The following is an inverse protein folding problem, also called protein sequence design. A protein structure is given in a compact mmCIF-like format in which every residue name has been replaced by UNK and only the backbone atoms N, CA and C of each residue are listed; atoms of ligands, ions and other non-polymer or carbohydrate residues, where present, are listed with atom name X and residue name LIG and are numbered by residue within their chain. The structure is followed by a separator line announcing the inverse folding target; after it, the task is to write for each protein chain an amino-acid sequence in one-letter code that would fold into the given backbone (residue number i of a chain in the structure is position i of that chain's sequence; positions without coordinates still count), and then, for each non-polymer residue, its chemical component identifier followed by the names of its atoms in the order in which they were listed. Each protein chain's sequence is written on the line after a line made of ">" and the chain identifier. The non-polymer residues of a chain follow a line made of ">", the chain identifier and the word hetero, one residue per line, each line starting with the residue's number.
data_IF_988900448171
#
_entry.id   IF_988900448171
#
_cell.length_a   1.000
_cell.length_b   1.000
_cell.length_c   1.000
_cell.angle_alpha   90.00
_cell.angle_beta   90.00
_cell.angle_gamma   90.00
#
_symmetry.space_group_name_H-M   'P 1'
#
loop_
_entity.id
_entity.type
_entity.pdbx_description
1 polymer ?
#
# COMPACT_ATOMS: atom_id res chain seq x y z
N UNK A 1 -9.04 0.92 -18.85
CA UNK A 1 -8.09 0.34 -17.61
C UNK A 1 -7.89 1.62 -16.66
N UNK A 2 -8.19 0.76 -15.38
CA UNK A 2 -8.25 1.35 -14.00
C UNK A 2 -6.60 1.29 -13.23
N UNK A 3 -5.83 2.38 -13.32
CA UNK A 3 -4.85 2.17 -12.53
C UNK A 3 -5.02 2.57 -11.18
N UNK A 4 -4.33 1.46 -10.58
CA UNK A 4 -4.36 1.56 -8.71
C UNK A 4 -3.14 2.01 -8.17
N UNK A 5 -3.01 2.85 -7.05
CA UNK A 5 -1.72 2.82 -6.36
C UNK A 5 -2.09 2.33 -5.28
N UNK A 6 -1.44 1.02 -4.39
CA UNK A 6 -1.69 0.76 -2.74
C UNK A 6 -0.47 0.89 -2.45
N UNK A 7 -0.29 1.82 -1.18
CA UNK A 7 0.70 2.30 -0.44
C UNK A 7 0.64 1.26 0.82
N UNK A 8 1.66 1.15 1.46
CA UNK A 8 1.72 0.48 2.76
C UNK A 8 2.69 1.27 3.37
N UNK A 9 2.03 1.92 4.26
CA UNK A 9 2.27 2.77 5.92
C UNK A 9 2.63 1.87 6.85
N UNK A 10 3.51 2.62 7.46
CA UNK A 10 3.41 2.59 9.40
C UNK A 10 2.87 3.84 9.64
N UNK A 11 2.90 4.54 9.09
CA UNK A 11 2.18 6.23 9.50
C UNK A 11 0.42 6.23 9.07
N UNK A 12 0.04 6.62 9.99
CA UNK A 12 -1.64 6.97 9.87
C UNK A 12 -2.18 7.87 8.71
N UNK A 13 -3.00 7.54 8.09
CA UNK A 13 -3.79 9.17 7.25
C UNK A 13 -4.05 10.06 8.22
N UNK A 14 -4.91 10.27 9.03
CA UNK A 14 -5.35 10.73 10.50
C UNK A 14 -4.39 11.48 10.90
N UNK A 15 -3.17 11.16 11.42
CA UNK A 15 -2.06 12.32 11.72
C UNK A 15 -1.03 13.13 10.85
N UNK A 16 -0.60 14.07 11.70
CA UNK A 16 0.04 15.25 11.15
C UNK A 16 0.38 15.15 9.72
N UNK A 17 -0.16 16.27 8.90
CA UNK A 17 0.17 16.28 7.38
C UNK A 17 1.79 16.44 6.84
N UNK A 18 2.38 15.41 6.77
CA UNK A 18 4.12 15.03 6.67
C UNK A 18 3.93 14.76 5.38
N UNK A 19 5.67 15.36 4.89
CA UNK A 19 5.89 15.32 3.53
C UNK A 19 5.67 14.11 2.81
N UNK A 20 5.46 12.72 3.54
CA UNK A 20 4.88 11.66 2.70
C UNK A 20 3.64 11.33 1.96
N UNK A 21 2.09 12.03 2.87
CA UNK A 21 1.24 12.58 2.62
C UNK A 21 1.14 13.34 0.73
N UNK A 22 1.55 14.45 0.93
CA UNK A 22 1.97 15.31 0.10
C UNK A 22 2.66 14.25 -1.46
N UNK A 23 3.31 13.53 -1.31
CA UNK A 23 3.94 13.06 -2.05
C UNK A 23 3.26 11.55 -2.49
N UNK A 24 3.00 11.40 -1.63
CA UNK A 24 1.14 10.17 -2.13
C UNK A 24 0.34 11.17 -2.42
N UNK A 25 -0.23 11.96 -2.05
CA UNK A 25 -1.59 12.71 -2.51
C UNK A 25 -1.39 13.32 -3.77
N UNK A 26 -0.14 13.41 -4.24
CA UNK A 26 0.92 14.16 -5.83
C UNK A 26 0.57 13.02 -6.89
N UNK A 27 1.16 11.71 -6.13
CA UNK A 27 1.59 10.47 -7.07
C UNK A 27 -0.01 9.69 -7.42
N UNK A 28 -0.66 9.83 -6.47
CA UNK A 28 -2.23 9.28 -6.27
C UNK A 28 -3.23 9.75 -7.65
N UNK A 29 -2.61 11.20 -7.62
CA UNK A 29 -3.22 11.68 -9.00
C UNK A 29 -2.98 11.48 -10.44
N UNK A 30 -2.00 10.86 -10.46
CA UNK A 30 -1.82 9.86 -11.55
C UNK A 30 -2.57 8.60 -11.53
N UNK A 31 -3.25 7.99 -10.89
CA UNK A 31 -4.30 7.29 -10.45
C UNK A 31 -5.35 7.06 -10.34
N UNK A 32 -6.06 6.53 -10.96
CA UNK A 32 -7.73 6.28 -10.88
C UNK A 32 -8.49 6.14 -9.48
N UNK A 33 -7.38 5.41 -8.59
CA UNK A 33 -7.78 4.69 -7.40
C UNK A 33 -6.66 4.57 -6.84
N UNK A 34 -6.29 5.65 -5.19
CA UNK A 34 -5.41 5.35 -4.34
C UNK A 34 -5.82 4.54 -2.73
N UNK A 35 -5.41 3.32 -2.94
CA UNK A 35 -5.29 2.30 -1.51
C UNK A 35 -4.37 2.77 -0.42
N UNK A 36 -4.83 3.58 0.75
CA UNK A 36 -3.48 3.63 1.84
C UNK A 36 -3.74 2.74 2.95
N UNK A 37 -3.05 1.81 3.03
CA UNK A 37 -3.16 0.53 4.12
C UNK A 37 -2.03 0.79 4.83
N UNK A 38 -2.90 0.99 6.25
CA UNK A 38 -2.10 1.36 7.54
C UNK A 38 -1.74 -0.12 8.14
N UNK A 39 -0.75 0.30 8.82
CA UNK A 39 -0.65 -0.96 9.77
C UNK A 39 -2.24 -1.68 10.52
N UNK A 40 -2.11 -2.68 11.46
CA UNK A 40 -3.30 -2.69 12.13
C UNK A 40 -3.44 -2.48 13.13
N UNK A 41 -4.57 -2.36 13.90
CA UNK A 41 -4.93 -2.04 15.11
C UNK A 41 -5.26 -2.93 15.75
N UNK A 42 -5.04 -2.81 17.35
CA UNK A 42 -5.74 -3.30 18.12
C UNK A 42 -7.42 -3.28 17.94
N UNK A 43 -8.55 -3.94 18.39
CA UNK A 43 -9.83 -3.64 18.71
C UNK A 43 -10.79 -4.40 19.28
N UNK A 44 -11.56 -4.41 19.90
CA UNK A 44 -13.03 -5.03 20.23
C UNK A 44 -13.67 -5.70 19.21
N UNK A 45 -13.15 -6.68 18.62
CA UNK A 45 -13.37 -7.31 17.47
C UNK A 45 -13.43 -9.10 17.59
N UNK A 46 -14.51 -9.92 17.19
CA UNK A 46 -14.18 -11.26 17.31
C UNK A 46 -13.23 -11.84 16.52
N UNK A 47 -12.84 -11.47 15.43
CA UNK A 47 -12.05 -12.04 14.40
C UNK A 47 -11.63 -10.64 13.34
N UNK A 48 -10.34 -10.87 13.16
CA UNK A 48 -9.39 -10.12 12.30
C UNK A 48 -10.32 -9.62 11.01
N UNK A 49 -10.90 -8.26 11.28
CA UNK A 49 -11.76 -7.56 10.29
C UNK A 49 -11.01 -6.15 9.13
N UNK A 50 -10.96 -6.08 7.92
CA UNK A 50 -10.76 -5.13 7.64
C UNK A 50 -11.65 -3.87 7.67
N UNK A 51 -11.17 -2.76 7.99
CA UNK A 51 -12.11 -1.50 7.96
C UNK A 51 -11.57 -1.13 6.43
N UNK A 52 -12.05 0.06 5.72
CA UNK A 52 -12.26 1.25 4.74
C UNK A 52 -13.08 2.12 5.05
N UNK A 53 -12.05 3.57 4.92
CA UNK A 53 -12.87 5.16 4.72
C UNK A 53 -12.18 5.63 3.82
N UNK A 54 -13.32 5.91 2.75
CA UNK A 54 -12.88 7.40 1.62
C UNK A 54 -12.67 8.12 2.15
N UNK A 55 -11.26 8.60 1.76
CA UNK A 55 -10.63 10.47 1.76
C UNK A 55 -10.49 10.59 0.81
N UNK A 56 -11.99 11.26 -0.25
CA UNK A 56 -11.89 12.06 -1.73
C UNK A 56 -11.52 10.86 -2.52
N UNK A 57 -9.96 11.02 -3.31
CA UNK A 57 -9.44 10.27 -4.10
C UNK A 57 -8.47 8.83 -3.70
N UNK A 58 -8.44 8.72 -1.82
CA UNK A 58 -7.77 7.95 -0.93
C UNK A 58 -8.88 7.18 -0.09
N UNK A 59 -8.52 5.70 -0.32
CA UNK A 59 -9.27 4.72 0.25
C UNK A 59 -8.24 4.16 1.09
N UNK A 60 -8.76 5.08 2.47
CA UNK A 60 -8.05 4.42 3.95
C UNK A 60 -8.29 2.81 4.40
N UNK A 61 -7.41 2.06 4.38
CA UNK A 61 -7.67 1.04 4.62
C UNK A 61 -6.39 0.18 5.91
N UNK A 62 -7.65 0.04 7.08
CA UNK A 62 -6.78 -0.81 8.11
C UNK A 62 -7.11 -2.23 8.60
N UNK A 63 -6.65 -3.12 8.97
CA UNK A 63 -7.31 -3.95 10.27
C UNK A 63 -7.08 -3.90 11.22
N UNK A 64 -8.16 -4.32 11.41
CA UNK A 64 -8.56 -4.39 12.99
C UNK A 64 -8.40 -6.18 13.83
N UNK A 65 -7.37 -5.92 14.68
CA UNK A 65 -6.91 -7.43 15.53
C UNK A 65 -7.99 -7.43 16.55
N UNK A 66 -8.11 -9.37 16.61
CA UNK A 66 -8.46 -9.27 18.16
C UNK A 66 -7.37 -8.98 19.74
N UNK A 67 -7.95 -8.56 20.92
CA UNK A 67 -6.94 -8.55 21.68
C UNK A 67 -6.57 -9.63 21.72
N UNK A 68 -4.57 -9.61 22.27
CA UNK A 68 -3.86 -10.35 22.56
C UNK A 68 -2.28 -9.74 22.25
N UNK A 69 -1.24 -10.83 22.49
CA UNK A 69 0.00 -10.54 22.40
C UNK A 69 0.53 -10.56 20.66
N UNK A 70 0.13 -9.83 20.65
CA UNK A 70 0.57 -9.55 19.31
C UNK A 70 1.21 -7.87 18.70
N UNK A 71 2.00 -7.12 18.57
CA UNK A 71 2.32 -6.55 18.42
C UNK A 71 1.66 -5.84 16.59
N UNK A 72 0.56 -4.72 17.01
CA UNK A 72 0.13 -4.39 15.82
C UNK A 72 0.79 -3.66 14.78
N UNK A 73 1.69 -4.59 13.85
CA UNK A 73 2.35 -3.78 12.87
C UNK A 73 2.23 -4.58 11.60
N UNK A 74 2.77 -4.66 10.82
CA UNK A 74 2.90 -5.28 9.84
C UNK A 74 4.16 -6.46 9.52
N UNK A 75 3.68 -7.32 10.82
CA UNK A 75 4.93 -8.58 10.95
C UNK A 75 4.04 -9.77 9.89
N UNK A 76 4.61 -10.82 10.24
CA UNK A 76 4.00 -11.17 9.34
C UNK A 76 2.81 -12.18 9.03
N UNK A 77 2.33 -12.35 10.68
CA UNK A 77 0.84 -12.69 10.62
C UNK A 77 -0.04 -12.06 10.34
N UNK A 78 0.27 -10.61 10.51
CA UNK A 78 -0.78 -9.36 9.83
C UNK A 78 -0.63 -9.14 8.67
N UNK A 79 0.50 -9.66 8.47
CA UNK A 79 1.16 -9.71 6.36
C UNK A 79 -0.04 -10.94 5.70
N UNK A 80 0.24 -11.99 6.52
CA UNK A 80 -0.75 -13.07 5.90
C UNK A 80 -2.30 -13.00 5.39
N UNK A 81 -2.29 -12.01 6.85
CA UNK A 81 -4.29 -11.38 6.92
C UNK A 81 -4.51 -10.65 5.61
N UNK A 82 -4.02 -9.41 6.00
CA UNK A 82 -3.79 -8.54 4.89
C UNK A 82 -4.04 -9.16 3.74
N UNK A 83 -3.06 -10.35 3.23
CA UNK A 83 -2.70 -10.79 1.82
C UNK A 83 -4.03 -11.97 1.54
N UNK A 84 -4.37 -12.36 2.50
CA UNK A 84 -5.90 -12.91 2.32
C UNK A 84 -7.23 -12.21 1.57
N UNK A 85 -7.56 -11.08 2.63
CA UNK A 85 -8.24 -10.14 2.86
C UNK A 85 -8.16 -9.14 1.59
N UNK A 86 -7.00 -8.61 1.27
CA UNK A 86 -6.88 -7.22 0.40
C UNK A 86 -7.66 -7.30 -0.72
N UNK A 87 -7.38 -8.74 -1.23
CA UNK A 87 -7.52 -9.13 -2.86
C UNK A 87 -8.97 -8.93 -3.00
N UNK A 88 -9.74 -9.48 -1.68
CA UNK A 88 -11.44 -9.51 -2.40
C UNK A 88 -11.59 -7.76 -2.36
N UNK A 89 -11.19 -6.77 -1.47
CA UNK A 89 -11.02 -5.31 -1.11
C UNK A 89 -11.08 -4.42 -2.72
N UNK A 90 -9.65 -4.88 -3.21
CA UNK A 90 -8.63 -3.92 -4.58
C UNK A 90 -9.53 -4.75 -5.33
N UNK A 91 -10.14 -5.81 -6.00
CA UNK A 91 -10.76 -6.48 -7.09
C UNK A 91 -9.99 -6.98 -8.04
N UNK A 92 -10.24 -7.29 -9.01
CA UNK A 92 -9.30 -7.43 -10.25
C UNK A 92 -9.22 -6.22 -11.05
N UNK A 93 -7.53 -6.16 -10.89
CA UNK A 93 -7.06 -5.03 -12.06
C UNK A 93 -5.63 -5.66 -12.08
N UNK A 94 -6.00 -5.25 -13.65
CA UNK A 94 -4.04 -5.38 -14.43
C UNK A 94 -3.51 -4.31 -14.20
N UNK A 95 -3.64 -3.63 -13.83
CA UNK A 95 -2.69 -2.07 -13.54
C UNK A 95 -2.47 -1.80 -12.01
N UNK A 96 -1.53 -2.46 -11.14
CA UNK A 96 -1.61 -2.25 -10.00
C UNK A 96 -0.31 -1.64 -9.80
N UNK A 97 0.23 -0.43 -8.68
CA UNK A 97 1.38 -0.33 -8.64
C UNK A 97 1.58 -0.36 -6.92
N UNK A 98 2.50 -1.01 -6.10
CA UNK A 98 2.81 -1.48 -4.77
C UNK A 98 3.92 -0.25 -4.08
N UNK A 99 3.19 0.74 -3.46
CA UNK A 99 4.27 1.77 -2.81
C UNK A 99 4.82 0.75 -1.22
N UNK A 100 5.95 0.90 -0.60
CA UNK A 100 5.89 1.07 0.79
C UNK A 100 6.80 1.93 1.21
N UNK A 101 6.75 2.25 1.89
CA UNK A 101 6.96 3.44 2.92
C UNK A 101 7.77 2.74 4.60
N UNK A 102 7.68 1.35 5.12
CA UNK A 102 7.96 0.77 5.61
C UNK A 102 8.70 -0.91 5.28
N UNK A 103 10.50 -0.97 5.55
CA UNK A 103 10.45 -2.59 5.17
C UNK A 103 10.06 -4.04 6.21
N UNK A 104 8.88 -3.82 6.87
CA UNK A 104 8.24 -4.38 7.78
C UNK A 104 6.77 -4.85 6.36
N UNK A 105 6.55 -4.01 5.79
CA UNK A 105 5.65 -3.97 4.88
C UNK A 105 6.27 -5.13 3.71
N UNK A 106 7.19 -5.75 3.62
CA UNK A 106 7.95 -6.24 2.10
C UNK A 106 7.41 -7.56 2.34
N UNK A 107 6.99 -8.31 3.23
CA UNK A 107 6.20 -9.46 2.98
C UNK A 107 4.67 -9.28 2.26
N UNK A 108 4.06 -8.52 2.65
CA UNK A 108 2.80 -7.89 1.85
C UNK A 108 2.79 -7.53 0.91
N UNK A 109 3.59 -6.65 0.68
CA UNK A 109 4.23 -6.17 -0.73
C UNK A 109 4.63 -7.50 -1.86
N UNK A 110 5.13 -8.34 -1.55
CA UNK A 110 5.05 -9.22 -1.95
C UNK A 110 3.82 -10.57 -2.32
N UNK A 111 3.01 -10.37 -1.37
CA UNK A 111 2.13 -11.13 -1.96
C UNK A 111 0.99 -10.29 -2.47
N UNK A 112 0.77 -9.36 -2.49
CA UNK A 112 0.20 -8.46 -3.40
C UNK A 112 0.58 -8.40 -5.05
N UNK A 113 2.15 -8.17 -4.90
CA UNK A 113 2.31 -8.22 -6.39
C UNK A 113 4.20 -8.90 -5.76
N UNK A 114 4.36 -10.10 -6.56
CA UNK A 114 5.64 -11.08 -6.56
C UNK A 114 6.39 -10.02 -7.01
N UNK A 115 6.23 -9.04 -7.99
CA UNK A 115 7.72 -7.86 -9.10
C UNK A 115 8.01 -7.20 -7.97
N UNK A 116 7.21 -6.90 -6.56
CA UNK A 116 8.02 -5.94 -5.73
C UNK A 116 9.32 -6.23 -5.42
N UNK A 117 10.96 -5.43 -5.01
CA UNK A 117 12.02 -5.28 -4.66
C UNK A 117 11.39 -4.58 -4.14
N UNK A 118 12.28 -4.01 -2.62
CA UNK A 118 12.13 -2.82 -1.77
C UNK A 118 12.30 -1.91 -2.36
N UNK A 119 11.65 -0.60 -2.18
CA UNK A 119 12.48 0.71 -2.59
C UNK A 119 13.84 0.69 -2.13
N UNK A 120 15.05 1.37 -2.59
CA UNK A 120 15.82 1.66 -1.37
C UNK A 120 15.88 2.85 -0.60
N UNK A 121 16.60 2.89 0.41
CA UNK A 121 15.74 3.69 1.68
C UNK A 121 16.84 5.27 1.17
N UNK A 122 17.03 5.57 0.21
CA UNK A 122 17.30 6.85 -0.14
C UNK A 122 16.81 7.71 -1.30
N UNK A 123 15.83 8.38 -0.73
CA UNK A 123 14.89 9.47 -1.37
C UNK A 123 16.06 10.06 -2.09
N UNK A 124 16.57 9.75 -3.70
CA UNK A 124 17.06 10.63 -4.62
C UNK A 124 15.97 10.68 -5.47
N UNK A 125 15.72 12.28 -6.12
CA UNK A 125 14.75 12.34 -7.67
C UNK A 125 15.52 10.52 -8.91
N UNK A 126 14.34 10.78 -8.56
CA UNK A 126 13.86 10.72 -10.75
C UNK A 126 13.03 9.36 -11.13
N UNK A 127 11.81 10.03 -11.66
CA UNK A 127 11.47 9.06 -13.21
C UNK A 127 10.90 8.22 -12.56
N UNK A 128 9.59 7.70 -12.69
CA UNK A 128 8.59 6.88 -13.24
C UNK A 128 9.30 5.60 -13.95
N UNK A 129 8.90 4.67 -13.51
CA UNK A 129 9.14 3.08 -13.81
C UNK A 129 7.75 2.54 -14.42
N UNK A 130 7.60 3.49 -15.78
CA UNK A 130 7.08 2.68 -16.87
C UNK A 130 8.02 2.36 -17.55
N UNK A 131 8.50 1.00 -18.33
CA UNK A 131 9.12 0.94 -19.58
C UNK A 131 8.09 0.80 -20.20
N UNK A 132 7.85 1.19 -21.71
CA UNK A 132 7.50 1.37 -23.01
C UNK A 132 8.89 0.72 -23.29
N UNK A 133 8.41 -0.50 -23.84
CA UNK A 133 9.10 -1.58 -24.98
C UNK A 133 9.50 -0.57 -26.08
N UNK A 134 10.15 -0.09 -26.64
CA UNK A 134 11.03 0.21 -27.97
C UNK A 134 11.09 1.24 -28.35
N UNK A 135 12.08 1.96 -28.77
CA UNK A 135 12.32 2.77 -30.31
C UNK A 135 13.85 2.28 -30.18
N UNK A 136 14.06 2.11 -31.81
CA UNK A 136 15.28 2.00 -32.08
C UNK A 136 16.35 2.90 -31.94
N UNK A 137 17.87 2.38 -32.12
CA UNK A 137 18.70 3.20 -32.40
C UNK A 137 18.63 3.92 -33.46
N UNK A 138 18.98 4.96 -33.51
CA UNK A 138 19.88 5.57 -35.14
C UNK A 138 20.69 6.53 -34.56
N UNK A 139 22.03 6.72 -35.06
CA UNK A 139 23.24 7.40 -34.86
C UNK A 139 23.30 8.17 -33.97
#
# INVERSE_FOLDING_TARGET
>A
MSNELVVLSHLRWVFVWQRPQHLIARVGRHHDRTWFVEEPVIADVAEPTLRCEQHGTVDRVWLELPDGPVDPTFDARASDTYASLLPSLLGETSERTVWIDTPMALDLARALDPSVTSPPSTLRRAGAWCFPSGVEREH
#
